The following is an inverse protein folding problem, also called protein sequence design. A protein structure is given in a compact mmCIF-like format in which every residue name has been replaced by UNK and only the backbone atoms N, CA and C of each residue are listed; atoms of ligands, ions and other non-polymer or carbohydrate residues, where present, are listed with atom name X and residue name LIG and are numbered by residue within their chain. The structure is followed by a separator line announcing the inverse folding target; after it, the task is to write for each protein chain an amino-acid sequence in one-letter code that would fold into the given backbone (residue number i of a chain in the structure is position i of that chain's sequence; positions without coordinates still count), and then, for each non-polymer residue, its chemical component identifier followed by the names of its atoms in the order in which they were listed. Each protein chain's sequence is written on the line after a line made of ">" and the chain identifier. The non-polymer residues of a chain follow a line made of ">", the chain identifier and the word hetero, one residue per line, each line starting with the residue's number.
data_IF_117850207862
#
_entry.id   IF_117850207862
#
_cell.length_a   1.000
_cell.length_b   1.000
_cell.length_c   1.000
_cell.angle_alpha   90.00
_cell.angle_beta   90.00
_cell.angle_gamma   90.00
#
_symmetry.space_group_name_H-M   'P 1'
#
loop_
_entity.id
_entity.type
_entity.pdbx_description
1 polymer ?
#
# COMPACT_ATOMS: atom_id res chain seq x y z
N UNK A 1 3.18 -7.11 -7.79
CA UNK A 1 2.41 -5.75 -7.12
C UNK A 1 2.16 -4.61 -8.20
N UNK A 2 1.14 -4.25 -8.07
CA UNK A 2 0.91 -2.97 -9.21
C UNK A 2 1.88 -1.70 -8.76
N UNK A 3 2.38 -1.05 -9.45
CA UNK A 3 2.39 0.10 -9.76
C UNK A 3 1.44 1.25 -8.89
N UNK A 4 1.76 2.27 -8.10
CA UNK A 4 1.18 3.22 -7.48
C UNK A 4 0.78 4.58 -9.14
N UNK A 5 1.38 4.25 -9.69
CA UNK A 5 1.22 5.07 -11.11
C UNK A 5 1.23 4.67 -12.26
N UNK A 6 0.55 5.05 -13.76
CA UNK A 6 0.74 4.33 -15.05
C UNK A 6 2.11 4.99 -15.70
N UNK A 7 2.95 3.75 -16.53
CA UNK A 7 3.73 3.65 -17.13
C UNK A 7 3.43 5.04 -17.63
N UNK A 8 2.44 5.37 -18.46
CA UNK A 8 1.72 6.47 -19.53
C UNK A 8 2.39 7.81 -18.94
N UNK A 9 1.82 7.51 -17.63
CA UNK A 9 1.99 9.19 -16.66
C UNK A 9 3.60 9.50 -16.81
N UNK A 10 4.43 8.50 -16.08
CA UNK A 10 5.71 8.39 -16.37
C UNK A 10 6.63 8.70 -17.41
N UNK A 11 6.02 8.11 -18.73
CA UNK A 11 6.74 8.81 -19.95
C UNK A 11 6.12 10.23 -20.31
N UNK A 12 5.06 10.74 -20.03
CA UNK A 12 4.88 11.87 -20.68
C UNK A 12 5.30 12.85 -19.62
N UNK A 13 6.04 12.65 -18.39
CA UNK A 13 6.69 13.09 -17.27
C UNK A 13 8.15 13.34 -17.68
N UNK A 14 8.77 12.16 -18.72
CA UNK A 14 9.82 12.04 -19.28
C UNK A 14 10.32 12.49 -20.15
N UNK A 15 8.96 13.24 -21.17
CA UNK A 15 8.82 13.61 -22.18
C UNK A 15 9.58 12.42 -23.65
N UNK A 16 9.23 11.26 -23.14
CA UNK A 16 9.23 10.17 -23.76
C UNK A 16 7.74 9.70 -24.88
N UNK A 17 8.40 9.60 -25.63
CA UNK A 17 6.99 9.19 -27.05
C UNK A 17 6.53 7.58 -26.71
N UNK A 18 4.73 7.89 -26.36
CA UNK A 18 3.90 6.89 -26.19
C UNK A 18 4.10 5.76 -26.68
N UNK A 19 4.65 5.44 -28.07
CA UNK A 19 4.97 4.42 -29.23
C UNK A 19 6.33 4.08 -28.60
N UNK A 20 7.30 4.77 -28.25
CA UNK A 20 8.78 3.95 -27.82
C UNK A 20 8.57 3.37 -26.06
N UNK A 21 8.80 2.34 -27.09
CA UNK A 21 8.99 0.92 -26.13
C UNK A 21 10.16 0.33 -25.51
N UNK A 22 11.12 1.27 -25.49
CA UNK A 22 13.02 0.79 -25.72
C UNK A 22 13.20 0.56 -24.22
N UNK A 23 12.52 1.42 -23.29
CA UNK A 23 12.68 1.60 -21.88
C UNK A 23 11.32 0.96 -20.83
N UNK A 24 10.48 0.72 -21.62
CA UNK A 24 9.12 0.01 -20.77
C UNK A 24 9.34 -1.05 -19.59
N UNK A 25 10.12 -2.02 -20.19
CA UNK A 25 10.80 -3.05 -19.03
C UNK A 25 11.13 -1.89 -17.59
N UNK A 26 12.03 -1.36 -18.37
CA UNK A 26 13.33 -0.68 -17.19
C UNK A 26 12.32 0.09 -15.82
N UNK A 27 11.71 1.27 -17.11
CA UNK A 27 10.59 1.92 -16.12
C UNK A 27 9.51 1.63 -15.51
N UNK A 28 8.71 0.07 -15.73
CA UNK A 28 8.25 -0.46 -15.26
C UNK A 28 8.53 -0.96 -13.75
N UNK A 29 9.49 -1.75 -14.10
CA UNK A 29 10.56 -2.40 -12.82
C UNK A 29 10.80 -1.07 -11.54
N UNK A 30 11.58 0.16 -12.09
CA UNK A 30 11.66 0.92 -10.69
C UNK A 30 10.28 1.42 -10.97
N UNK A 31 9.08 1.81 -11.35
CA UNK A 31 8.19 1.79 -10.87
C UNK A 31 7.64 1.21 -9.89
N UNK A 32 7.90 -0.17 -9.64
CA UNK A 32 7.33 -1.48 -8.84
C UNK A 32 8.20 -1.29 -7.77
N UNK A 33 9.64 -1.16 -7.91
CA UNK A 33 10.57 -1.05 -6.82
C UNK A 33 10.02 0.05 -5.79
N UNK A 34 9.97 1.44 -6.49
CA UNK A 34 9.73 2.21 -5.49
C UNK A 34 8.25 2.35 -5.32
N UNK A 35 7.21 1.71 -6.02
CA UNK A 35 6.33 1.45 -5.02
C UNK A 35 6.27 0.74 -3.84
N UNK A 36 6.75 -0.59 -4.05
CA UNK A 36 7.55 -1.39 -2.83
C UNK A 36 8.25 -0.68 -1.41
N UNK A 37 8.99 0.17 -2.26
CA UNK A 37 9.48 1.30 -1.34
C UNK A 37 9.14 2.14 -0.69
N UNK A 38 7.63 2.95 -0.73
CA UNK A 38 7.27 3.90 -0.25
C UNK A 38 5.95 2.92 0.82
N UNK A 39 5.42 2.20 -0.03
CA UNK A 39 4.81 1.08 0.98
C UNK A 39 5.36 0.38 2.01
N UNK A 40 6.62 -0.09 2.17
CA UNK A 40 7.67 -0.51 3.44
C UNK A 40 7.90 0.72 3.97
N UNK A 41 8.26 2.05 3.79
CA UNK A 41 8.25 2.93 4.47
C UNK A 41 7.29 3.39 5.33
N UNK A 42 5.92 3.44 4.75
CA UNK A 42 4.42 3.89 5.40
C UNK A 42 4.50 2.66 5.87
N UNK A 43 4.68 1.36 5.82
CA UNK A 43 4.16 0.26 7.06
C UNK A 43 2.63 0.03 6.61
N UNK A 44 2.42 0.00 5.15
CA UNK A 44 0.68 0.14 4.69
C UNK A 44 1.02 -0.54 3.40
N UNK A 45 -0.51 -1.31 2.52
CA UNK A 45 -0.36 -1.22 1.50
C UNK A 45 -1.52 -0.36 1.01
N UNK A 46 -1.15 0.67 -0.91
CA UNK A 46 -2.00 1.37 -0.81
C UNK A 46 -2.80 0.63 -1.59
N UNK A 47 -2.43 -0.51 -2.31
CA UNK A 47 -3.55 -1.11 -3.46
C UNK A 47 -4.99 -1.38 -2.50
N UNK A 48 -5.93 -1.39 -3.81
CA UNK A 48 -7.52 -1.84 -3.06
C UNK A 48 -7.52 -3.28 -3.37
N UNK A 49 -7.99 -3.80 -2.25
CA UNK A 49 -8.15 -5.15 -1.80
C UNK A 49 -9.62 -5.31 -1.66
N UNK A 50 -10.41 -6.11 -2.63
CA UNK A 50 -11.49 -6.47 -1.98
C UNK A 50 -11.73 -8.08 -1.22
N UNK A 51 -11.78 -7.70 0.35
CA UNK A 51 -12.31 -9.44 1.25
C UNK A 51 -10.77 -9.49 1.86
N UNK A 52 -9.86 -8.66 1.72
CA UNK A 52 -8.64 -8.31 2.64
C UNK A 52 -8.98 -8.63 3.71
N UNK A 53 -7.66 -9.44 4.41
CA UNK A 53 -7.77 -10.05 5.84
C UNK A 53 -6.62 -9.56 6.56
N UNK A 54 -7.30 -8.88 7.94
CA UNK A 54 -6.69 -8.54 9.01
C UNK A 54 -5.95 -8.87 9.95
N UNK A 55 -5.00 -9.80 10.11
CA UNK A 55 -5.48 -10.45 11.78
C UNK A 55 -4.47 -9.49 13.03
N UNK A 56 -5.48 -9.89 14.39
CA UNK A 56 -5.05 -8.51 15.62
C UNK A 56 -5.16 -9.65 16.67
N UNK A 57 -5.00 -8.96 17.73
CA UNK A 57 -5.15 -9.29 19.04
C UNK A 57 -6.56 -9.39 19.30
N UNK A 58 -7.46 -10.63 19.90
CA UNK A 58 -8.59 -10.42 20.19
C UNK A 58 -9.50 -9.40 21.20
N UNK A 59 -8.29 -9.04 21.99
CA UNK A 59 -8.72 -8.32 22.92
C UNK A 59 -8.67 -6.95 22.81
N UNK A 60 -8.41 -6.62 21.42
CA UNK A 60 -7.89 -4.94 21.19
C UNK A 60 -9.42 -4.66 20.57
N UNK A 61 -9.81 -3.37 20.44
CA UNK A 61 -10.32 -2.75 20.35
C UNK A 61 -10.34 -1.78 19.08
N UNK A 62 -9.27 -1.14 18.72
CA UNK A 62 -8.80 -0.17 18.13
C UNK A 62 -7.81 -1.16 17.25
N UNK A 63 -8.04 -1.35 15.32
CA UNK A 63 -7.42 -2.39 14.73
C UNK A 63 -7.47 -1.43 13.62
N UNK A 64 -5.62 -1.40 13.90
CA UNK A 64 -4.95 -0.58 12.80
C UNK A 64 -5.03 -1.06 11.39
N UNK A 65 -5.94 -1.29 10.79
CA UNK A 65 -5.67 -2.43 9.12
C UNK A 65 -4.50 -1.84 8.58
N UNK A 66 -3.97 -2.82 7.45
CA UNK A 66 -2.67 -2.47 6.82
C UNK A 66 -3.06 -1.92 5.22
N UNK A 67 -4.39 -1.83 5.13
CA UNK A 67 -5.28 -1.06 3.75
C UNK A 67 -6.61 -0.07 4.29
N UNK A 68 -6.04 0.96 4.61
CA UNK A 68 -6.72 2.12 4.52
C UNK A 68 -7.23 2.70 3.43
N UNK A 69 -7.97 3.59 2.93
CA UNK A 69 -9.28 3.63 3.59
C UNK A 69 -9.75 2.22 3.86
N UNK A 70 -10.67 1.97 4.41
CA UNK A 70 -11.65 1.16 5.02
C UNK A 70 -13.41 1.54 3.81
N UNK A 71 -13.19 1.18 3.15
CA UNK A 71 -14.85 0.92 2.05
C UNK A 71 -15.58 0.47 3.01
N UNK A 72 -15.69 -0.85 3.41
CA UNK A 72 -16.85 -1.88 3.80
C UNK A 72 -15.96 -2.64 4.50
N UNK A 73 -16.62 -3.07 6.20
CA UNK A 73 -15.95 -4.39 6.99
C UNK A 73 -16.93 -5.27 6.48
N UNK A 74 -16.96 -6.62 6.00
CA UNK A 74 -17.53 -7.53 5.54
C UNK A 74 -17.46 -9.02 6.53
N UNK A 75 -16.91 -8.81 7.19
CA UNK A 75 -17.07 -9.77 8.76
C UNK A 75 -15.69 -9.91 9.93
N UNK A 76 -16.01 -10.63 10.76
CA UNK A 76 -15.05 -10.72 11.38
C UNK A 76 -14.76 -12.64 12.09
N UNK A 77 -14.02 -12.56 11.96
CA UNK A 77 -13.49 -14.14 12.79
C UNK A 77 -12.86 -14.37 13.93
N UNK A 78 -12.78 -15.43 14.54
CA UNK A 78 -11.83 -15.37 16.07
C UNK A 78 -11.45 -16.98 15.69
N UNK A 79 -10.41 -16.71 16.15
CA UNK A 79 -9.44 -18.43 16.11
C UNK A 79 -8.59 -18.04 18.08
N UNK A 80 -9.20 -19.25 18.67
CA UNK A 80 -9.18 -19.74 20.03
C UNK A 80 -8.28 -21.01 20.05
N UNK A 81 -7.70 -21.85 18.94
CA UNK A 81 -7.00 -22.92 19.04
C UNK A 81 -6.25 -22.98 16.96
N UNK A 82 -5.68 -23.78 16.97
CA UNK A 82 -5.08 -23.79 15.77
C UNK A 82 -5.77 -25.50 15.75
N UNK A 83 -6.35 -26.17 16.47
CA UNK A 83 -7.42 -27.29 16.20
C UNK A 83 -8.81 -26.52 15.27
N UNK A 84 -9.30 -25.90 16.12
CA UNK A 84 -10.42 -25.35 15.67
C UNK A 84 -11.01 -24.06 14.37
N UNK A 85 -9.72 -23.25 14.19
CA UNK A 85 -9.35 -22.86 13.45
C UNK A 85 -10.38 -21.21 13.13
N UNK A 86 -10.48 -20.92 12.61
CA UNK A 86 -11.54 -19.55 12.46
C UNK A 86 -12.57 -19.82 12.34
N UNK A 87 -13.39 -19.17 12.98
CA UNK A 87 -15.01 -19.68 13.79
C UNK A 87 -15.37 -17.78 13.14
N UNK A 88 -16.45 -18.00 12.36
CA UNK A 88 -17.63 -17.03 11.81
C UNK A 88 -18.66 -16.35 12.93
N UNK A 89 -18.82 -17.14 13.41
CA UNK A 89 -20.69 -17.89 13.74
C UNK A 89 -20.30 -17.22 15.43
N UNK A 90 -20.69 -16.03 15.34
CA UNK A 90 -20.99 -15.03 16.45
C UNK A 90 -21.64 -14.07 16.80
N UNK A 91 -22.15 -13.28 17.48
CA UNK A 91 -22.90 -11.74 17.59
C UNK A 91 -21.94 -11.02 16.90
N UNK A 92 -22.51 -10.42 15.77
CA UNK A 92 -22.09 -9.59 14.75
C UNK A 92 -21.37 -8.56 15.90
N UNK A 93 -20.21 -7.75 16.36
CA UNK A 93 -19.60 -7.00 16.80
C UNK A 93 -20.14 -5.61 16.37
N UNK A 94 -20.66 -4.77 17.37
CA UNK A 94 -20.31 -2.85 16.92
C UNK A 94 -19.45 -2.67 16.52
N UNK A 95 -19.33 -1.73 15.56
CA UNK A 95 -17.97 -1.46 14.96
C UNK A 95 -17.71 -0.05 14.04
N UNK A 96 -17.74 1.04 14.07
CA UNK A 96 -16.99 2.14 13.73
C UNK A 96 -15.92 2.27 12.91
N UNK A 97 -15.94 2.82 11.71
CA UNK A 97 -14.60 2.91 10.79
C UNK A 97 -14.61 4.44 11.19
N UNK A 98 -13.21 4.60 12.07
CA UNK A 98 -13.05 6.12 12.53
C UNK A 98 -11.88 6.70 11.59
N UNK A 99 -12.34 7.71 10.36
CA UNK A 99 -11.98 8.25 9.53
C UNK A 99 -10.47 9.33 10.40
N UNK A 100 -10.69 9.78 11.52
CA UNK A 100 -9.60 10.77 11.65
C UNK A 100 -8.58 9.67 12.08
N UNK A 101 -8.66 8.82 12.88
CA UNK A 101 -7.68 7.75 13.76
C UNK A 101 -7.60 6.66 12.10
N UNK A 102 -8.46 6.67 11.89
CA UNK A 102 -7.72 5.50 10.11
C UNK A 102 -8.04 4.37 10.99
N UNK A 103 -8.82 3.94 11.84
CA UNK A 103 -8.86 2.61 12.51
C UNK A 103 -10.56 2.34 12.97
N UNK A 104 -10.19 1.24 12.41
CA UNK A 104 -11.54 0.31 12.83
C UNK A 104 -11.83 -0.60 14.48
N UNK A 105 -12.64 0.91 14.99
CA UNK A 105 -13.09 0.77 16.40
C UNK A 105 -14.32 -0.30 16.95
N UNK A 106 -13.99 -1.28 17.40
CA UNK A 106 -14.90 -1.75 18.34
C UNK A 106 -15.40 -1.82 19.38
N UNK A 107 -16.80 -1.51 19.55
CA UNK A 107 -17.33 -1.10 20.92
C UNK A 107 -16.97 -1.93 22.58
N UNK A 108 -16.91 -3.32 21.71
CA UNK A 108 -16.17 -4.01 22.60
C UNK A 108 -15.05 -5.49 22.21
N UNK A 109 -14.15 -5.80 22.93
CA UNK A 109 -13.25 -6.77 22.49
C UNK A 109 -14.17 -8.09 21.81
N UNK A 110 -13.16 -8.72 20.93
CA UNK A 110 -13.92 -9.85 20.09
C UNK A 110 -13.41 -11.20 21.45
N UNK A 111 -12.72 -10.91 21.91
CA UNK A 111 -12.21 -12.19 23.03
C UNK A 111 -11.32 -11.75 23.82
N UNK A 112 -10.39 -12.57 24.92
CA UNK A 112 -9.38 -12.73 25.00
C UNK A 112 -8.02 -12.27 24.42
N UNK A 113 -7.17 -12.00 25.21
CA UNK A 113 -5.85 -11.95 24.98
C UNK A 113 -5.35 -12.91 24.40
N UNK A 114 -5.69 -14.14 24.70
CA UNK A 114 -4.97 -15.32 24.28
C UNK A 114 -5.66 -15.92 22.73
N UNK A 115 -6.67 -14.93 22.51
CA UNK A 115 -7.43 -15.61 21.10
C UNK A 115 -6.61 -14.47 19.87
N UNK A 116 -6.80 -14.98 18.85
CA UNK A 116 -6.86 -13.99 17.65
C UNK A 116 -8.05 -13.52 16.82
N UNK A 117 -7.84 -12.16 16.67
CA UNK A 117 -9.19 -11.67 15.76
C UNK A 117 -8.81 -11.66 14.71
N UNK A 118 -10.05 -11.66 13.60
CA UNK A 118 -9.37 -11.20 12.39
C UNK A 118 -10.83 -10.22 11.54
N UNK A 119 -10.56 -9.81 10.69
CA UNK A 119 -11.24 -8.74 10.39
C UNK A 119 -11.31 -8.83 8.56
N UNK A 120 -12.50 -9.22 7.88
CA UNK A 120 -12.63 -9.22 6.90
C UNK A 120 -13.03 -7.73 6.40
N UNK A 121 -12.54 -6.92 5.34
CA UNK A 121 -12.88 -5.98 4.54
C UNK A 121 -12.49 -5.50 3.13
N UNK A 122 -13.07 -4.48 2.72
CA UNK A 122 -12.64 -3.49 1.19
C UNK A 122 -11.83 -2.53 1.64
N UNK A 123 -10.54 -2.30 1.57
CA UNK A 123 -10.12 -1.37 1.56
C UNK A 123 -8.86 -0.96 0.85
N UNK A 124 -8.16 0.24 1.00
CA UNK A 124 -7.00 0.58 0.08
C UNK A 124 -7.34 1.49 -0.90
N UNK A 125 -6.44 2.35 -1.45
CA UNK A 125 -7.09 3.63 -2.97
C UNK A 125 -6.98 2.43 -3.98
N UNK A 126 -7.79 2.40 -5.10
CA UNK A 126 -7.90 2.44 -6.14
C UNK A 126 -6.99 3.32 -7.16
N UNK A 127 -5.87 2.59 -7.57
CA UNK A 127 -4.48 3.17 -7.98
C UNK A 127 -5.34 3.81 -9.62
N UNK A 128 -4.52 4.37 -10.01
CA UNK A 128 -4.24 5.01 -11.11
C UNK A 128 -5.00 4.34 -12.47
N UNK A 129 -5.44 4.65 -13.31
CA UNK A 129 -5.70 3.60 -14.49
C UNK A 129 -7.20 2.71 -14.18
N UNK A 130 -7.75 2.76 -13.08
CA UNK A 130 -8.76 2.29 -12.81
C UNK A 130 -10.19 2.90 -12.64
N UNK A 131 -11.44 2.70 -12.81
CA UNK A 131 -12.64 3.67 -12.91
C UNK A 131 -12.73 3.28 -11.17
N UNK A 132 -12.46 5.09 -10.47
CA UNK A 132 -13.17 4.86 -9.14
C UNK A 132 -14.69 4.70 -9.04
N UNK A 133 -15.16 3.65 -8.56
CA UNK A 133 -16.84 3.33 -7.96
C UNK A 133 -17.63 4.25 -7.07
N UNK A 134 -18.95 4.72 -6.89
CA UNK A 134 -18.99 5.11 -5.35
C UNK A 134 -18.51 4.09 -4.04
N UNK A 135 -17.99 5.18 -2.83
CA UNK A 135 -17.76 4.39 -1.82
C UNK A 135 -16.27 3.75 -2.05
N UNK A 136 -15.54 4.06 -3.28
CA UNK A 136 -14.03 4.16 -3.26
C UNK A 136 -13.12 5.46 -3.20
N UNK A 137 -12.43 4.82 -2.54
CA UNK A 137 -11.79 6.24 -2.65
C UNK A 137 -10.40 6.08 -3.82
N UNK A 138 -10.07 7.39 -4.44
CA UNK A 138 -8.84 7.09 -5.28
C UNK A 138 -7.76 7.70 -4.60
N UNK A 139 -6.61 7.17 -5.28
CA UNK A 139 -5.22 7.09 -4.73
C UNK A 139 -4.79 8.67 -4.54
N UNK A 140 -4.25 9.32 -3.87
CA UNK A 140 -3.97 10.69 -3.53
C UNK A 140 -3.26 11.42 -4.27
N UNK A 141 -3.66 12.47 -5.10
CA UNK A 141 -2.61 12.94 -6.50
C UNK A 141 -1.25 13.43 -6.01
N UNK A 142 -0.93 13.60 -4.94
CA UNK A 142 0.34 13.66 -4.06
C UNK A 142 1.11 12.82 -3.90
N UNK A 143 0.89 11.69 -3.62
CA UNK A 143 1.30 10.44 -3.79
C UNK A 143 1.51 9.34 -4.70
N UNK A 144 0.75 9.90 -5.66
CA UNK A 144 1.23 9.54 -7.26
C UNK A 144 2.12 10.30 -7.87
N UNK A 145 2.25 11.73 -7.36
CA UNK A 145 3.26 12.75 -8.22
C UNK A 145 4.58 12.52 -7.57
N UNK A 146 4.59 11.69 -6.39
CA UNK A 146 6.10 11.50 -5.42
C UNK A 146 6.36 10.54 -5.87
N UNK A 147 5.35 9.52 -6.45
CA UNK A 147 6.00 8.51 -6.74
C UNK A 147 6.80 9.05 -8.89
N UNK A 148 6.35 9.66 -9.39
CA UNK A 148 6.47 9.67 -10.54
C UNK A 148 7.70 10.52 -10.48
N UNK A 149 7.83 12.07 -9.62
CA UNK A 149 9.08 12.46 -9.59
C UNK A 149 10.46 11.79 -9.00
N UNK A 150 9.99 10.76 -7.88
CA UNK A 150 11.55 10.18 -7.54
C UNK A 150 11.63 8.98 -8.83
N UNK A 151 10.77 8.48 -9.77
CA UNK A 151 11.16 7.40 -10.54
C UNK A 151 11.57 8.56 -12.45
N UNK A 152 11.34 9.43 -12.57
CA UNK A 152 11.84 10.23 -13.12
C UNK A 152 13.58 10.94 -12.62
N UNK A 153 13.54 11.15 -11.42
CA UNK A 153 14.65 11.39 -11.04
C UNK A 153 15.61 10.28 -11.46
N UNK A 154 15.14 9.24 -10.89
CA UNK A 154 16.42 7.84 -10.81
C UNK A 154 16.74 7.61 -12.28
N UNK A 155 15.58 7.98 -13.63
CA UNK A 155 15.99 7.51 -14.72
C UNK A 155 16.76 8.10 -15.04
N UNK A 156 16.87 9.76 -15.54
CA UNK A 156 17.65 10.80 -15.61
C UNK A 156 19.20 10.37 -14.91
N UNK A 157 19.45 10.37 -13.69
CA UNK A 157 20.22 10.11 -13.17
C UNK A 157 21.23 9.33 -13.26
N UNK A 158 20.23 7.75 -14.18
CA UNK A 158 20.74 6.42 -14.06
C UNK A 158 22.16 6.61 -14.58
N UNK A 159 22.41 7.23 -15.25
CA UNK A 159 24.24 7.18 -15.85
C UNK A 159 25.13 7.54 -15.06
N UNK A 160 24.56 8.77 -14.21
CA UNK A 160 25.98 9.30 -13.58
C UNK A 160 26.10 8.34 -11.99
N UNK A 161 24.92 7.72 -11.92
CA UNK A 161 25.03 7.09 -10.75
C UNK A 161 25.70 5.59 -11.00
N UNK A 162 26.37 5.52 -12.05
CA UNK A 162 27.57 4.32 -12.40
C UNK A 162 26.65 2.86 -12.43
N UNK A 163 25.21 3.00 -13.23
CA UNK A 163 24.15 2.08 -13.20
C UNK A 163 24.22 1.46 -14.67
N UNK A 164 25.52 0.96 -15.33
CA UNK A 164 25.99 0.67 -16.10
C UNK A 164 26.36 -1.04 -15.45
N UNK A 165 25.20 -1.91 -15.89
CA UNK A 165 25.18 -2.91 -15.59
C UNK A 165 25.17 -3.64 -14.53
N UNK A 166 24.28 -3.94 -13.90
CA UNK A 166 24.41 -5.45 -13.38
C UNK A 166 22.86 -5.85 -13.79
N UNK A 167 22.57 -6.66 -14.76
CA UNK A 167 21.55 -7.14 -15.31
C UNK A 167 21.30 -8.96 -14.45
N UNK A 168 20.37 -8.64 -13.23
CA UNK A 168 20.29 -9.69 -12.79
C UNK A 168 19.05 -9.06 -11.60
N UNK A 169 18.21 -9.93 -12.15
CA UNK A 169 16.71 -10.13 -11.44
C UNK A 169 16.28 -9.43 -10.09
N UNK A 170 17.26 -9.19 -9.58
CA UNK A 170 17.41 -8.90 -8.20
C UNK A 170 18.33 -7.71 -7.89
N UNK A 171 18.56 -6.97 -8.47
CA UNK A 171 19.80 -5.93 -8.37
C UNK A 171 19.05 -4.48 -8.51
N UNK A 172 18.21 -4.48 -9.48
CA UNK A 172 17.48 -3.01 -9.06
C UNK A 172 16.79 -2.56 -8.40
N UNK A 173 16.20 -3.98 -7.49
CA UNK A 173 15.40 -3.22 -6.53
C UNK A 173 16.12 -3.28 -5.16
N UNK A 174 17.02 -3.85 -4.90
CA UNK A 174 17.97 -3.25 -3.72
C UNK A 174 18.77 -2.32 -3.90
N UNK A 175 18.85 -1.37 -4.97
CA UNK A 175 19.30 0.03 -4.91
C UNK A 175 18.49 0.69 -4.96
N UNK A 176 17.38 0.40 -5.10
CA UNK A 176 15.79 1.30 -4.40
C UNK A 176 16.31 2.21 -3.02
N UNK A 177 16.68 0.88 -2.23
CA UNK A 177 16.55 0.94 -0.63
C UNK A 177 17.61 1.83 -0.44
N UNK A 178 18.98 2.22 -1.16
CA UNK A 178 19.99 3.03 -0.77
C UNK A 178 20.09 4.03 -1.28
N UNK A 179 18.98 4.46 -2.49
CA UNK A 179 18.83 5.87 -2.73
C UNK A 179 18.34 6.94 -1.57
N UNK A 180 18.54 7.81 -1.73
CA UNK A 180 17.80 8.57 -0.57
C UNK A 180 16.84 9.03 -1.28
N UNK A 181 15.19 9.48 -0.82
CA UNK A 181 14.27 9.72 -1.24
C UNK A 181 14.64 11.31 -1.41
N UNK A 182 13.84 11.66 -3.07
CA UNK A 182 13.97 13.63 -2.85
C UNK A 182 13.11 14.12 -1.59
N UNK A 183 13.71 15.57 -1.41
CA UNK A 183 12.64 16.07 0.37
C UNK A 183 11.74 16.28 -0.12
N UNK A 184 10.90 16.63 -0.92
CA UNK A 184 9.52 16.64 -1.21
C UNK A 184 8.64 15.37 -1.30
N UNK A 185 9.38 14.39 -2.01
CA UNK A 185 8.84 12.67 -1.78
C UNK A 185 8.84 12.40 -0.75
N UNK A 186 9.84 12.39 0.09
CA UNK A 186 10.05 12.07 1.84
C UNK A 186 9.28 13.35 2.66
N UNK A 187 8.75 14.31 2.45
CA UNK A 187 7.40 15.16 3.22
C UNK A 187 6.25 14.56 2.86
N UNK A 188 5.94 13.75 1.54
CA UNK A 188 4.65 13.55 1.37
C UNK A 188 4.92 12.23 1.71
N UNK A 189 5.98 11.40 1.78
CA UNK A 189 5.78 10.00 2.21
C UNK A 189 5.54 10.19 3.70
N UNK A 190 6.17 11.24 4.44
CA UNK A 190 5.52 11.09 5.79
C UNK A 190 4.80 11.37 6.29
N UNK A 191 3.24 12.03 5.33
CA UNK A 191 2.14 12.18 5.77
C UNK A 191 1.25 11.01 5.91
N UNK A 192 2.12 9.78 5.40
CA UNK A 192 1.27 8.98 5.06
C UNK A 192 1.96 7.59 5.80
N UNK A 193 2.98 7.90 6.39
CA UNK A 193 3.25 6.80 7.29
C UNK A 193 2.28 6.19 8.38
N UNK A 194 2.20 4.99 8.94
CA UNK A 194 1.71 4.71 10.10
C UNK A 194 2.85 4.38 11.18
N UNK A 195 2.65 4.74 12.03
CA UNK A 195 3.35 4.50 13.31
C UNK A 195 2.89 2.52 13.70
N UNK A 196 3.38 1.81 13.95
CA UNK A 196 2.45 0.64 14.45
C UNK A 196 3.19 0.82 16.08
N UNK A 197 2.12 1.04 16.65
CA UNK A 197 2.57 0.65 18.54
C UNK A 197 3.00 -0.36 19.01
#
# INVERSE_FOLDING_TARGET
>A
MTPLTQLTTLKARLGLDAFDTKDDALLTNALRGLSQRIESECNRSFERQTGATFDFRACETEICVDRYPVDAVTGFAIKTSEAEGWVFDFPAPQYFISPARSVIELESPLGSYRQLGRVIFNGGYVLPGNPVNADQTALPDDLEQAVIEQAAYWYQRRNQLGLISISGDGGSIQQFRSLDLLPNVQAVVRNYERFMM
#
